data_IF_050598564961
#
_entry.id   IF_050598564961
#
_cell.length_a   1.000
_cell.length_b   1.000
_cell.length_c   1.000
_cell.angle_alpha   90.00
_cell.angle_beta   90.00
_cell.angle_gamma   90.00
#
_symmetry.space_group_name_H-M   'P 1'
#
loop_
_entity.id
_entity.type
_entity.pdbx_description
1 polymer ?
#
# COMPACT_ATOMS: atom_id res chain seq x y z
N UNK A 1 -3.37 -4.07 14.84
CA UNK A 1 -3.57 -5.02 13.19
C UNK A 1 -1.79 -5.26 12.75
N UNK A 2 -1.17 -3.55 12.63
CA UNK A 2 0.14 -3.77 11.88
C UNK A 2 1.21 -4.47 12.48
N UNK A 3 1.33 -4.76 14.16
CA UNK A 3 2.30 -5.52 14.08
C UNK A 3 2.06 -7.34 13.87
N UNK A 4 0.65 -8.05 13.66
CA UNK A 4 0.50 -9.01 12.97
C UNK A 4 0.30 -8.96 11.94
N UNK A 5 0.28 -8.38 10.84
CA UNK A 5 0.41 -8.01 9.25
C UNK A 5 1.50 -7.46 8.69
N UNK A 6 3.02 -7.06 9.00
CA UNK A 6 3.59 -6.50 8.22
C UNK A 6 4.70 -7.85 8.29
N UNK A 7 5.52 -8.12 9.19
CA UNK A 7 6.09 -9.09 9.42
C UNK A 7 5.68 -10.37 8.23
N UNK A 8 4.51 -10.91 8.36
CA UNK A 8 4.01 -11.31 6.78
C UNK A 8 4.40 -11.10 5.72
N UNK A 9 3.45 -9.70 5.60
CA UNK A 9 3.60 -9.19 4.02
C UNK A 9 4.94 -9.04 3.45
N UNK A 10 5.81 -9.01 4.55
CA UNK A 10 7.45 -8.60 3.88
C UNK A 10 8.07 -10.38 3.66
N UNK A 11 7.36 -11.19 3.97
CA UNK A 11 7.97 -12.30 3.73
C UNK A 11 7.05 -12.86 2.61
N UNK A 12 6.64 -12.14 2.03
CA UNK A 12 5.35 -12.18 0.95
C UNK A 12 3.81 -13.00 0.91
N UNK A 13 3.51 -13.32 2.24
CA UNK A 13 2.50 -14.53 2.06
C UNK A 13 1.01 -13.75 2.29
N UNK A 14 0.46 -14.48 1.83
CA UNK A 14 -0.76 -13.51 1.69
C UNK A 14 -1.70 -13.35 3.13
N UNK A 15 -2.51 -12.26 3.57
CA UNK A 15 -2.89 -11.71 4.74
C UNK A 15 -4.52 -11.49 4.44
N UNK A 16 -5.11 -11.86 5.40
CA UNK A 16 -6.06 -11.40 5.45
C UNK A 16 -6.45 -10.38 6.90
N UNK A 17 -6.51 -9.26 7.02
CA UNK A 17 -6.63 -8.71 7.87
C UNK A 17 -8.26 -8.23 8.51
N UNK A 18 -8.44 -8.47 9.47
CA UNK A 18 -9.67 -8.06 9.99
C UNK A 18 -9.81 -6.89 10.93
N UNK A 19 -9.78 -6.31 10.95
CA UNK A 19 -10.17 -4.95 11.94
C UNK A 19 -11.36 -3.85 11.68
N UNK A 20 -11.26 -2.33 12.62
CA UNK A 20 -12.19 -1.57 12.33
C UNK A 20 -11.39 -0.26 11.33
N UNK A 21 -11.97 0.75 10.50
CA UNK A 21 -11.97 1.97 10.24
C UNK A 21 -10.76 2.54 11.39
N UNK A 22 -9.75 3.06 11.07
CA UNK A 22 -9.42 4.12 11.85
C UNK A 22 -7.86 3.23 13.24
N UNK A 23 -7.63 1.82 12.43
CA UNK A 23 -6.86 1.12 13.63
C UNK A 23 -5.30 0.44 12.79
N UNK A 24 -5.35 1.56 11.72
CA UNK A 24 -3.99 1.54 10.59
C UNK A 24 -3.84 0.49 10.11
N UNK A 25 -5.13 0.07 9.07
CA UNK A 25 -5.22 -0.88 8.63
C UNK A 25 -4.57 -0.54 7.02
N UNK A 26 -4.69 1.10 6.42
CA UNK A 26 -3.76 0.84 5.18
C UNK A 26 -2.32 1.22 5.85
N UNK A 27 -1.17 1.56 6.71
CA UNK A 27 0.09 1.61 7.11
C UNK A 27 0.11 -0.22 6.90
N UNK A 28 -0.67 -1.17 7.36
CA UNK A 28 -0.34 -2.50 7.70
C UNK A 28 -0.06 -3.17 5.82
N UNK A 29 -0.40 -2.80 5.45
CA UNK A 29 0.10 -2.73 3.97
C UNK A 29 0.89 -2.17 2.91
N UNK A 30 0.57 -0.06 3.14
CA UNK A 30 1.51 0.56 2.27
C UNK A 30 2.69 0.63 2.91
N UNK A 31 3.40 -0.10 4.34
CA UNK A 31 4.94 0.08 5.24
C UNK A 31 5.61 -0.97 4.24
N UNK A 32 4.74 -2.32 4.12
CA UNK A 32 5.82 -3.39 3.38
C UNK A 32 6.08 -3.33 2.41
N UNK A 33 4.58 -2.74 1.69
CA UNK A 33 4.81 -2.72 0.27
C UNK A 33 5.60 -1.62 -0.28
N UNK A 34 5.85 -0.42 0.25
CA UNK A 34 7.03 0.34 0.21
C UNK A 34 8.81 -0.45 -0.33
N UNK A 35 8.55 -1.03 1.36
CA UNK A 35 10.03 -1.69 1.78
C UNK A 35 9.87 -2.58 0.39
N UNK A 36 8.87 -3.43 -0.26
CA UNK A 36 9.67 -4.32 -1.05
C UNK A 36 9.53 -3.46 -2.54
N UNK A 37 8.84 -2.62 -3.06
CA UNK A 37 8.68 -1.59 -4.27
C UNK A 37 10.34 -0.58 -4.21
N UNK A 38 11.21 -0.28 -2.87
CA UNK A 38 12.23 0.11 -3.03
C UNK A 38 13.36 -1.18 -3.78
N UNK A 39 12.92 -1.98 -3.90
CA UNK A 39 13.80 -3.34 -4.20
C UNK A 39 13.19 -3.60 -5.82
N UNK A 40 14.30 -4.02 -6.74
CA UNK A 40 13.69 -4.35 -8.29
C UNK A 40 13.49 -3.17 -9.04
N UNK A 41 13.71 -3.00 -10.09
CA UNK A 41 13.44 -2.19 -11.04
C UNK A 41 12.00 -2.32 -11.86
N UNK A 42 11.44 -1.14 -12.18
CA UNK A 42 10.64 -0.55 -12.89
C UNK A 42 10.40 -0.70 -14.12
N UNK A 43 9.39 -1.28 -14.38
CA UNK A 43 9.64 -1.53 -16.51
C UNK A 43 7.96 -0.58 -16.82
N UNK A 44 8.48 0.37 -18.28
CA UNK A 44 7.83 0.78 -18.64
C UNK A 44 5.69 0.43 -19.14
N UNK A 45 4.92 0.58 -18.59
CA UNK A 45 3.56 0.45 -18.62
C UNK A 45 3.31 -0.77 -17.90
N UNK A 46 4.04 -1.26 -16.84
CA UNK A 46 4.06 -2.34 -15.99
C UNK A 46 3.34 -2.01 -14.22
N UNK A 47 2.71 -1.55 -13.85
CA UNK A 47 2.05 -1.12 -12.73
C UNK A 47 3.09 -2.53 -11.25
N UNK A 48 3.69 -2.14 -10.67
CA UNK A 48 4.20 -3.44 -9.50
C UNK A 48 2.74 -3.77 -8.52
N UNK A 49 2.13 -2.92 -8.50
CA UNK A 49 1.10 -2.89 -7.07
C UNK A 49 -0.73 -2.77 -8.03
N UNK A 50 -1.51 -2.63 -7.37
CA UNK A 50 -2.48 -2.55 -6.97
C UNK A 50 -2.96 -2.73 -5.83
N UNK A 51 -3.95 -1.67 -5.78
CA UNK A 51 -4.65 -1.14 -4.60
C UNK A 51 -6.14 -1.12 -5.26
N UNK A 52 -7.39 -1.74 -4.49
CA UNK A 52 -8.43 -1.83 -4.88
C UNK A 52 -9.22 -1.15 -3.64
N UNK A 53 -10.06 0.29 -3.98
CA UNK A 53 -10.77 0.69 -2.71
C UNK A 53 -12.37 0.31 -3.07
N UNK A 54 -13.45 0.32 -2.31
CA UNK A 54 -14.73 0.47 -3.16
C UNK A 54 -15.24 1.80 -2.80
N UNK A 55 -14.70 2.94 -2.70
CA UNK A 55 -15.59 4.21 -2.90
C UNK A 55 -14.57 5.09 -3.48
N UNK A 56 -14.62 5.97 -4.03
CA UNK A 56 -13.29 6.95 -4.38
C UNK A 56 -12.34 7.87 -3.30
N UNK A 57 -13.62 7.68 -2.45
CA UNK A 57 -13.11 8.76 -1.12
C UNK A 57 -12.07 7.75 -0.33
N UNK A 58 -12.02 6.94 0.06
CA UNK A 58 -11.35 5.75 0.42
C UNK A 58 -10.04 5.83 -0.35
N UNK A 59 -10.32 5.71 -2.26
CA UNK A 59 -9.25 5.30 -2.97
C UNK A 59 -8.39 6.69 -2.35
N UNK A 60 -8.50 7.97 -2.56
CA UNK A 60 -8.08 8.85 -2.03
C UNK A 60 -7.41 9.26 -1.18
N UNK A 61 -8.06 8.95 0.15
CA UNK A 61 -7.18 8.70 1.30
C UNK A 61 -6.31 7.58 1.56
N UNK A 62 -6.51 7.02 0.76
CA UNK A 62 -4.96 5.63 0.69
C UNK A 62 -4.04 5.90 -0.21
N UNK A 63 -4.55 6.47 -1.70
CA UNK A 63 -3.17 7.35 -2.16
C UNK A 63 -2.52 8.65 -0.99
N UNK A 64 -2.95 9.52 -0.28
CA UNK A 64 -2.41 10.59 0.66
C UNK A 64 -1.83 9.48 1.55
N UNK A 65 -2.05 8.54 2.42
CA UNK A 65 -1.13 7.94 3.15
C UNK A 65 -0.17 7.41 1.84
N UNK A 66 0.00 6.97 1.48
CA UNK A 66 0.98 6.51 0.37
C UNK A 66 1.95 7.53 -0.01
N UNK A 67 1.46 8.50 -0.49
CA UNK A 67 2.61 10.07 -0.57
C UNK A 67 3.20 10.46 0.65
N UNK A 68 2.14 10.04 1.88
CA UNK A 68 3.04 10.63 3.41
C UNK A 68 3.84 9.49 4.13
N UNK A 69 3.54 8.06 3.98
CA UNK A 69 4.83 7.40 4.13
C UNK A 69 5.51 7.11 2.83
N UNK A 70 5.35 7.27 1.68
CA UNK A 70 6.31 7.57 0.75
C UNK A 70 7.38 8.44 0.67
N UNK A 71 7.40 9.63 1.29
CA UNK A 71 8.15 10.86 1.12
C UNK A 71 9.49 10.57 0.85
N UNK A 72 10.22 9.66 1.77
CA UNK A 72 11.81 9.81 1.04
C UNK A 72 11.80 8.48 0.31
N UNK A 73 11.25 7.94 -0.66
CA UNK A 73 11.02 6.98 -1.60
C UNK A 73 10.83 7.57 -3.13
N UNK A 74 11.92 6.80 -3.83
CA UNK A 74 11.56 7.09 -5.53
C UNK A 74 10.40 6.11 -5.93
N UNK A 75 9.12 6.81 -5.48
CA UNK A 75 7.84 5.59 -6.27
C UNK A 75 6.50 6.07 -6.78
N UNK A 76 6.23 6.00 -8.31
CA UNK A 76 5.36 6.79 -8.22
C UNK A 76 3.75 5.92 -8.31
N UNK A 77 2.45 6.81 -8.04
CA UNK A 77 1.61 6.45 -7.60
C UNK A 77 0.76 7.21 -9.06
N UNK A 78 -0.42 6.32 -8.82
CA UNK A 78 -1.90 6.90 -9.70
C UNK A 78 -2.88 6.57 -9.49
N UNK A 79 -3.71 7.59 -9.10
CA UNK A 79 -4.91 6.92 -8.94
C UNK A 79 -5.99 6.91 -10.07
N UNK A 80 -6.75 5.89 -9.72
CA UNK A 80 -8.02 5.93 -10.99
C UNK A 80 -9.18 5.52 -10.60
N UNK A 81 -10.15 6.40 -11.30
CA UNK A 81 -11.02 7.01 -10.01
C UNK A 81 -12.19 7.07 -11.07
N UNK A 82 -13.05 7.11 -11.44
CA UNK A 82 -14.32 7.11 -12.24
C UNK A 82 -15.70 7.55 -11.80
#
# INVERSE_FOLDING_TARGET
IQAGAIPHALLGKDILGIAQTGTGKTASFVLPMLTRLEKGRARARMPRTLILEPTRELAAQVEENFIRYGKNHKLNIALLIG
#
